data_IF_368551956745
#
_entry.id   IF_368551956745
#
_cell.length_a   1.000
_cell.length_b   1.000
_cell.length_c   1.000
_cell.angle_alpha   90.00
_cell.angle_beta   90.00
_cell.angle_gamma   90.00
#
_symmetry.space_group_name_H-M   'P 1'
#
loop_
_entity.id
_entity.type
_entity.pdbx_description
1 polymer ?
#
# COMPACT_ATOMS: atom_id res chain seq x y z
N UNK A 1 50.31 -2.87 -8.59
CA UNK A 1 49.08 -2.09 -9.51
C UNK A 1 47.89 -3.43 -9.06
N UNK A 2 48.32 -4.99 -9.40
CA UNK A 2 47.03 -5.55 -9.47
C UNK A 2 46.74 -5.80 -7.95
N UNK A 3 47.03 -5.78 -7.23
CA UNK A 3 46.83 -5.92 -5.93
C UNK A 3 45.27 -4.93 -5.30
N UNK A 4 45.76 -3.50 -6.00
CA UNK A 4 45.36 -2.45 -5.58
C UNK A 4 43.89 -2.20 -5.91
N UNK A 5 43.77 -2.69 -7.53
CA UNK A 5 42.30 -2.96 -8.20
C UNK A 5 41.68 -4.46 -7.75
N UNK A 6 42.14 -4.97 -7.05
CA UNK A 6 41.24 -5.97 -6.45
C UNK A 6 40.84 -6.47 -5.11
N UNK A 7 41.71 -5.06 -4.19
CA UNK A 7 40.85 -4.54 -3.35
C UNK A 7 39.87 -3.41 -3.37
N UNK A 8 39.79 -2.54 -4.74
CA UNK A 8 38.81 -2.09 -4.78
C UNK A 8 37.64 -2.49 -4.96
N UNK A 9 37.57 -3.86 -6.09
CA UNK A 9 36.56 -4.91 -6.92
C UNK A 9 36.02 -5.48 -5.46
N UNK A 10 36.67 -5.39 -4.14
CA UNK A 10 36.04 -6.57 -3.08
C UNK A 10 35.47 -5.39 -2.62
N UNK A 11 36.06 -4.18 -2.34
CA UNK A 11 35.02 -3.00 -1.48
C UNK A 11 33.85 -2.79 -2.04
N UNK A 12 33.70 -2.44 -3.27
CA UNK A 12 32.47 -2.32 -4.18
C UNK A 12 31.46 -3.26 -4.09
N UNK A 13 32.35 -4.91 -3.90
CA UNK A 13 30.94 -6.04 -3.32
C UNK A 13 30.37 -5.71 -1.85
N UNK A 14 30.68 -4.86 -1.25
CA UNK A 14 30.52 -4.79 0.30
C UNK A 14 29.93 -3.41 0.21
N UNK A 15 29.43 -2.59 -0.14
CA UNK A 15 28.67 -1.44 -0.63
C UNK A 15 26.90 -2.21 -1.00
N UNK A 16 26.36 -2.52 -0.07
CA UNK A 16 25.34 -2.74 -0.11
C UNK A 16 24.45 -3.29 -1.10
N UNK A 17 23.91 -4.65 -0.72
CA UNK A 17 22.63 -5.10 -1.21
C UNK A 17 21.55 -4.25 -0.04
N UNK A 18 21.46 -3.73 -0.34
CA UNK A 18 19.88 -2.79 -0.47
C UNK A 18 18.44 -4.00 -0.62
N UNK A 19 18.61 -4.63 0.16
CA UNK A 19 17.84 -5.58 0.09
C UNK A 19 16.35 -4.60 0.27
N UNK A 20 15.74 -5.02 -0.37
CA UNK A 20 13.87 -4.64 -1.15
C UNK A 20 13.05 -4.29 0.02
N UNK A 21 12.93 -4.73 1.26
CA UNK A 21 12.17 -4.65 2.02
C UNK A 21 13.74 -4.96 3.42
N UNK A 22 13.52 -3.23 4.15
CA UNK A 22 14.53 -3.41 5.45
C UNK A 22 13.72 -4.40 6.23
N UNK A 23 14.83 -5.51 7.01
CA UNK A 23 14.57 -6.16 7.83
C UNK A 23 13.68 -5.55 8.96
N UNK A 24 12.55 -5.37 9.61
CA UNK A 24 11.80 -5.25 10.79
C UNK A 24 12.63 -5.09 11.65
N UNK A 25 13.49 -4.09 12.55
CA UNK A 25 13.77 -3.85 13.42
C UNK A 25 13.45 -2.48 14.10
N UNK A 26 14.45 -2.13 14.89
CA UNK A 26 13.82 -0.91 16.15
C UNK A 26 14.13 0.11 15.68
N UNK A 27 15.41 0.35 14.81
CA UNK A 27 15.61 1.80 13.95
C UNK A 27 13.97 2.05 12.81
N UNK A 28 13.74 1.17 12.12
CA UNK A 28 12.96 0.92 11.42
C UNK A 28 11.52 1.70 11.99
N UNK A 29 11.02 0.77 13.27
CA UNK A 29 9.87 0.77 13.95
C UNK A 29 10.19 2.47 14.60
N UNK A 30 10.65 2.94 14.83
CA UNK A 30 10.99 4.27 15.72
C UNK A 30 10.90 5.19 14.89
N UNK A 31 11.40 5.07 13.51
CA UNK A 31 11.07 6.02 12.26
C UNK A 31 9.88 6.05 11.66
N UNK A 32 9.31 4.81 11.88
CA UNK A 32 7.96 4.92 11.17
C UNK A 32 6.89 5.72 12.49
N UNK A 33 7.19 5.19 13.77
CA UNK A 33 6.30 5.75 14.68
C UNK A 33 6.70 7.30 14.70
N UNK A 34 7.16 8.02 14.99
CA UNK A 34 8.11 9.36 14.57
C UNK A 34 7.40 9.84 13.50
N UNK A 35 7.91 9.49 11.98
CA UNK A 35 6.86 9.91 10.81
C UNK A 35 5.10 9.91 11.43
N UNK A 36 4.48 8.87 11.80
CA UNK A 36 3.17 9.22 11.95
C UNK A 36 2.79 10.14 13.11
N UNK A 37 3.67 10.29 14.30
CA UNK A 37 3.85 11.28 15.12
C UNK A 37 3.45 12.56 14.06
N UNK A 38 5.19 13.49 13.83
CA UNK A 38 5.39 14.31 12.99
C UNK A 38 4.02 14.63 11.98
N UNK A 39 3.48 13.65 11.45
CA UNK A 39 2.47 13.81 10.42
C UNK A 39 1.19 13.72 10.83
N UNK A 40 1.38 13.55 12.01
CA UNK A 40 -0.48 13.36 12.70
C UNK A 40 -1.60 14.03 12.09
N UNK A 41 -1.07 15.15 11.75
CA UNK A 41 -2.25 15.94 11.35
C UNK A 41 -2.43 16.74 10.24
N UNK A 42 -1.93 16.04 9.49
CA UNK A 42 -1.79 16.21 7.80
C UNK A 42 -2.75 15.74 7.66
N UNK A 43 -3.73 16.08 6.05
CA UNK A 43 -4.53 15.35 5.51
C UNK A 43 -4.14 13.47 5.07
N UNK A 44 -4.85 13.00 5.25
CA UNK A 44 -4.75 11.38 5.01
C UNK A 44 -4.06 11.03 3.44
N UNK A 45 -4.78 11.96 2.73
CA UNK A 45 -4.18 11.97 1.40
C UNK A 45 -2.88 12.35 1.25
N UNK A 46 -2.46 13.42 1.91
CA UNK A 46 -0.95 13.83 2.09
C UNK A 46 0.19 12.85 2.75
N UNK A 47 -0.84 12.16 4.11
CA UNK A 47 -0.11 11.33 4.98
C UNK A 47 0.87 9.92 3.95
N UNK A 48 -0.39 9.23 3.28
CA UNK A 48 -0.38 8.52 1.83
C UNK A 48 0.28 8.22 1.13
N UNK A 49 0.54 9.38 0.71
CA UNK A 49 1.15 10.05 -0.97
C UNK A 49 1.99 8.82 -1.45
N UNK A 50 3.18 8.32 -0.27
CA UNK A 50 4.57 7.85 -1.12
C UNK A 50 4.38 6.51 -1.26
N UNK A 51 3.17 6.08 -0.39
CA UNK A 51 2.59 4.50 -1.03
C UNK A 51 1.11 4.41 -1.66
N UNK A 52 0.45 5.55 -2.35
CA UNK A 52 -0.50 5.85 -3.09
C UNK A 52 -0.25 5.27 -4.91
N UNK A 53 -0.69 4.19 -5.34
CA UNK A 53 -0.69 4.46 -6.56
C UNK A 53 -2.39 5.06 -6.90
N UNK A 54 -2.24 5.48 -8.47
CA UNK A 54 -3.42 6.10 -9.04
C UNK A 54 -3.99 4.90 -9.92
N UNK A 55 -5.10 4.92 -10.72
CA UNK A 55 -5.61 4.30 -11.42
C UNK A 55 -5.04 4.70 -12.90
N UNK A 56 -4.44 4.00 -13.74
CA UNK A 56 -3.18 4.10 -14.69
C UNK A 56 -3.93 4.76 -15.77
N UNK A 57 -5.27 4.38 -15.94
CA UNK A 57 -6.06 5.23 -16.87
C UNK A 57 -6.93 6.99 -16.62
N UNK A 58 -6.27 7.34 -15.40
CA UNK A 58 -7.02 8.71 -14.74
C UNK A 58 -6.35 9.57 -15.85
N UNK A 59 -7.29 10.65 -16.70
CA UNK A 59 -7.05 11.62 -17.25
C UNK A 59 -6.81 12.91 -16.10
N UNK A 60 -7.61 13.06 -15.33
CA UNK A 60 -6.91 14.03 -13.90
C UNK A 60 -7.22 13.27 -12.53
N UNK A 61 -6.21 14.19 -12.01
CA UNK A 61 -6.29 13.56 -10.74
C UNK A 61 -6.72 14.56 -9.41
N UNK A 62 -7.64 13.65 -8.77
CA UNK A 62 -8.61 14.59 -8.28
C UNK A 62 -9.30 13.64 -7.11
N UNK A 63 -9.89 14.21 -6.44
CA UNK A 63 -11.22 13.01 -5.44
C UNK A 63 -11.96 12.24 -5.57
N UNK A 64 -12.28 12.39 -7.20
CA UNK A 64 -12.94 11.16 -7.78
C UNK A 64 -12.19 9.61 -8.42
N UNK A 65 -10.51 10.26 -8.23
CA UNK A 65 -9.19 9.42 -8.76
C UNK A 65 -9.71 8.02 -7.88
N UNK A 66 -10.24 6.56 -8.93
CA UNK A 66 -9.55 5.85 -7.90
C UNK A 66 -8.00 5.83 -7.27
N UNK A 67 -7.62 5.10 -6.40
CA UNK A 67 -6.53 4.80 -5.81
C UNK A 67 -6.76 3.49 -5.33
N UNK A 68 -5.30 3.10 -4.88
CA UNK A 68 -4.71 2.28 -4.04
C UNK A 68 -3.54 2.09 -3.33
N UNK A 69 -3.33 1.96 -1.75
CA UNK A 69 -2.38 2.10 -1.00
C UNK A 69 -1.75 0.61 -0.93
N UNK A 70 -0.39 0.77 -0.66
CA UNK A 70 -0.13 -0.10 -0.44
C UNK A 70 0.56 -0.16 1.11
N UNK A 71 0.62 -1.16 1.48
CA UNK A 71 0.34 -1.26 3.42
C UNK A 71 1.79 -2.20 3.80
N UNK A 72 3.00 -1.30 3.65
CA UNK A 72 4.20 -1.90 4.31
C UNK A 72 4.26 -1.58 5.90
N UNK A 73 4.90 -2.91 6.08
CA UNK A 73 5.19 -2.59 7.56
C UNK A 73 5.71 -1.21 8.68
N UNK A 74 6.19 -0.50 7.67
CA UNK A 74 6.53 0.63 7.94
C UNK A 74 5.42 1.89 8.27
N UNK A 75 4.14 1.90 6.92
CA UNK A 75 2.94 2.53 7.01
C UNK A 75 2.31 1.50 7.95
N UNK A 76 2.27 0.61 8.32
CA UNK A 76 1.72 0.13 9.42
C UNK A 76 1.78 0.65 10.61
N UNK A 77 2.99 0.92 11.52
CA UNK A 77 3.34 1.37 12.06
C UNK A 77 3.09 2.56 12.09
N UNK A 78 3.37 3.46 11.18
CA UNK A 78 2.87 4.70 10.92
C UNK A 78 1.47 5.48 11.32
N UNK A 79 0.77 4.78 10.38
CA UNK A 79 -0.62 4.81 11.06
C UNK A 79 -0.99 4.52 12.09
N UNK A 80 -0.66 3.63 13.20
CA UNK A 80 -0.75 3.58 14.44
C UNK A 80 -0.34 4.56 15.21
N UNK A 81 0.70 4.82 15.11
CA UNK A 81 1.31 5.92 15.59
C UNK A 81 0.68 7.35 15.22
N UNK A 82 0.07 7.48 13.88
CA UNK A 82 -0.47 8.92 13.92
C UNK A 82 -1.76 8.87 14.30
N UNK A 83 -3.13 7.27 14.20
CA UNK A 83 -4.11 7.22 14.91
C UNK A 83 -4.11 7.69 16.74
N UNK A 84 -3.03 7.02 16.92
CA UNK A 84 -2.41 7.49 18.98
C UNK A 84 -2.64 8.53 18.90
N UNK A 85 -1.36 9.28 17.99
CA UNK A 85 -1.62 10.96 18.33
C UNK A 85 -2.44 11.64 18.47
N UNK A 86 -3.45 11.53 17.20
CA UNK A 86 -4.71 12.25 16.78
C UNK A 86 -5.36 11.68 18.42
N UNK A 87 -5.32 10.63 18.79
CA UNK A 87 -6.36 10.15 20.04
C UNK A 87 -6.15 10.67 21.51
N UNK A 88 -4.47 11.48 21.18
CA UNK A 88 -3.55 11.64 22.46
C UNK A 88 -3.50 10.17 23.25
N UNK A 89 -3.24 8.91 23.09
CA UNK A 89 -3.03 7.92 22.98
C UNK A 89 -1.54 8.02 23.25
N UNK A 90 -0.57 7.11 24.47
CA UNK A 90 0.76 6.99 24.01
C UNK A 90 1.25 5.44 22.95
N UNK A 91 2.52 5.99 22.04
CA UNK A 91 2.56 5.66 21.32
C UNK A 91 3.63 4.63 21.89
N UNK A 92 3.83 3.21 21.83
CA UNK A 92 4.73 1.95 22.38
C UNK A 92 5.17 1.29 21.69
N UNK A 93 6.61 0.84 21.39
CA UNK A 93 6.91 -0.36 20.24
C UNK A 93 6.24 -1.42 20.50
N UNK A 94 5.82 -2.16 21.88
CA UNK A 94 5.41 -2.94 21.97
C UNK A 94 3.88 -3.49 20.76
N UNK A 95 3.29 -2.33 20.88
CA UNK A 95 1.74 -1.92 19.90
C UNK A 95 2.28 -2.98 18.31
N UNK A 96 3.79 -1.89 18.28
CA UNK A 96 4.76 -2.29 17.13
C UNK A 96 4.81 -3.66 17.05
N UNK A 97 5.30 -4.60 17.48
CA UNK A 97 4.99 -5.72 17.25
C UNK A 97 4.25 -6.52 17.04
N UNK A 98 3.00 -5.92 17.86
CA UNK A 98 1.96 -6.82 17.78
C UNK A 98 1.27 -6.26 16.39
N UNK A 99 1.28 -5.40 15.69
CA UNK A 99 0.58 -4.78 14.20
C UNK A 99 1.50 -5.70 13.45
N UNK A 100 2.70 -5.77 13.54
CA UNK A 100 3.73 -6.65 12.61
C UNK A 100 3.24 -7.98 13.19
N UNK A 101 2.62 -8.51 13.77
CA UNK A 101 2.58 -10.14 13.92
C UNK A 101 1.29 -10.25 13.19
N UNK A 102 0.48 -9.24 13.29
CA UNK A 102 -1.22 -9.56 13.21
C UNK A 102 -0.85 -9.46 10.91
N UNK A 103 0.29 -8.53 10.60
CA UNK A 103 0.25 -8.60 9.10
C UNK A 103 1.55 -9.55 8.49
N UNK A 104 1.75 -10.46 9.60
CA UNK A 104 2.82 -11.05 8.97
C UNK A 104 2.78 -12.42 7.98
N UNK A 105 3.72 -12.42 6.74
CA UNK A 105 3.41 -12.70 5.57
C UNK A 105 2.45 -12.37 4.35
N UNK A 106 1.85 -11.44 5.05
CA UNK A 106 0.74 -10.64 4.04
C UNK A 106 1.25 -9.57 3.00
N UNK A 107 1.33 -9.10 1.91
CA UNK A 107 1.30 -7.79 1.03
C UNK A 107 -0.31 -7.44 1.26
N UNK A 108 -0.59 -5.82 1.79
CA UNK A 108 -1.78 -5.16 1.87
C UNK A 108 -2.18 -4.53 1.52
N UNK A 109 -2.87 -3.74 0.61
CA UNK A 109 -3.32 -3.09 -0.46
C UNK A 109 -4.88 -2.66 0.34
N UNK A 110 -5.13 -1.60 0.34
CA UNK A 110 -6.69 -0.47 0.37
C UNK A 110 -6.80 -0.14 -0.94
N UNK A 111 -7.77 0.14 -1.59
CA UNK A 111 -8.46 0.46 -2.64
C UNK A 111 -9.64 1.31 -2.41
N UNK A 112 -9.52 2.45 -3.00
CA UNK A 112 -11.00 3.09 -3.61
C UNK A 112 -11.20 3.55 -5.06
N UNK A 113 -12.46 2.83 -4.92
CA UNK A 113 -13.41 2.22 -6.51
C UNK A 113 -14.16 3.46 -6.04
N UNK A 114 -14.51 3.99 -7.67
CA UNK A 114 -15.34 4.76 -7.92
C UNK A 114 -16.41 4.08 -8.79
N UNK A 115 -17.67 4.04 -8.83
CA UNK A 115 -19.15 3.46 -10.12
C UNK A 115 -20.28 4.79 -9.91
N UNK A 116 -20.88 4.19 -10.90
CA UNK A 116 -22.27 4.92 -11.33
C UNK A 116 -23.31 4.34 -10.47
N UNK A 117 -23.26 3.14 -10.20
CA UNK A 117 -24.26 2.04 -9.12
C UNK A 117 -24.01 1.79 -8.08
N UNK A 118 -25.25 1.53 -7.03
CA UNK A 118 -24.67 1.48 -5.79
C UNK A 118 -24.01 0.11 -5.42
N UNK A 119 -24.63 -0.54 -6.51
CA UNK A 119 -24.16 -2.01 -6.49
C UNK A 119 -22.73 -2.70 -7.13
N UNK A 120 -22.00 -1.54 -7.76
CA UNK A 120 -20.66 -1.65 -8.35
C UNK A 120 -20.01 -2.30 -7.91
N UNK A 121 -19.59 -2.48 -6.53
CA UNK A 121 -18.58 -2.59 -5.70
C UNK A 121 -19.08 -4.23 -5.28
N UNK A 122 -20.27 -4.60 -4.98
CA UNK A 122 -20.94 -5.57 -4.22
C UNK A 122 -19.71 -7.03 -4.48
N UNK A 123 -19.16 -7.34 -5.55
CA UNK A 123 -18.07 -8.00 -5.36
C UNK A 123 -16.84 -8.00 -6.03
N UNK A 124 -16.02 -7.78 -5.42
CA UNK A 124 -13.95 -7.53 -5.79
C UNK A 124 -13.72 -8.41 -5.76
N UNK A 125 -12.78 -8.56 -6.97
CA UNK A 125 -11.88 -10.15 -7.55
C UNK A 125 -10.49 -9.03 -7.89
N UNK A 126 -9.19 -9.45 -7.38
CA UNK A 126 -7.57 -8.85 -6.94
C UNK A 126 -6.70 -9.86 -7.48
N UNK A 127 -5.70 -9.35 -8.38
CA UNK A 127 -4.62 -10.06 -8.57
C UNK A 127 -3.53 -9.16 -8.56
N UNK A 128 -2.43 -9.30 -8.15
CA UNK A 128 -1.52 -8.99 -8.67
C UNK A 128 -0.62 -9.37 -9.83
N UNK A 129 -0.20 -8.70 -11.20
CA UNK A 129 0.56 -9.07 -12.08
C UNK A 129 2.32 -8.80 -11.83
N UNK A 130 3.32 -9.98 -11.88
CA UNK A 130 4.81 -9.52 -12.16
C UNK A 130 5.30 -10.71 -13.05
N UNK A 131 5.17 -9.76 -14.11
CA UNK A 131 5.80 -10.01 -15.49
C UNK A 131 4.64 -10.94 -16.21
N UNK A 132 5.04 -12.58 -16.32
CA UNK A 132 4.26 -13.27 -16.70
C UNK A 132 3.60 -13.71 -15.39
N UNK A 133 3.51 -13.44 -14.24
CA UNK A 133 2.73 -14.35 -12.98
C UNK A 133 1.90 -13.56 -12.87
N UNK A 134 0.16 -14.35 -12.29
CA UNK A 134 -0.90 -13.70 -11.48
C UNK A 134 -0.95 -14.59 -10.52
N UNK A 135 -0.89 -13.57 -9.53
CA UNK A 135 -1.33 -13.94 -8.17
C UNK A 135 -2.60 -13.57 -7.26
N UNK A 136 -3.45 -14.37 -7.01
CA UNK A 136 -4.71 -13.87 -6.71
C UNK A 136 -4.85 -13.77 -5.35
N UNK A 137 -5.26 -12.36 -5.00
CA UNK A 137 -5.50 -12.24 -3.26
C UNK A 137 -6.33 -13.52 -2.75
N UNK A 138 -5.63 -13.53 -1.40
CA UNK A 138 -6.11 -14.95 -0.42
C UNK A 138 -7.01 -14.30 0.28
N UNK A 139 -7.26 -12.78 0.66
CA UNK A 139 -8.72 -12.68 1.46
C UNK A 139 -8.77 -11.03 0.65
N UNK A 140 -10.33 -11.06 0.47
CA UNK A 140 -10.59 -9.36 0.49
C UNK A 140 -11.83 -8.90 1.20
N UNK A 141 -11.69 -7.77 1.83
CA UNK A 141 -12.67 -7.24 3.18
C UNK A 141 -13.10 -5.98 2.23
N UNK A 142 -14.82 -6.01 2.21
CA UNK A 142 -15.50 -5.12 1.84
C UNK A 142 -16.14 -4.48 3.49
N UNK A 143 -15.41 -3.55 4.03
CA UNK A 143 -15.94 -3.54 4.90
C UNK A 143 -17.39 -2.18 5.29
N UNK A 144 -18.24 -2.11 4.25
CA UNK A 144 -19.07 -1.61 3.76
C UNK A 144 -19.63 -1.49 2.41
N UNK A 145 -20.87 -1.21 2.05
CA UNK A 145 -21.90 -1.01 1.09
C UNK A 145 -21.22 0.47 0.64
N UNK A 146 -21.33 0.93 -0.81
CA UNK A 146 -21.24 1.94 -1.89
C UNK A 146 -22.03 3.16 -1.10
N UNK A 147 -21.05 4.35 -1.08
CA UNK A 147 -21.40 5.02 -0.48
C UNK A 147 -21.87 6.78 -1.52
N UNK A 148 -22.68 7.47 -1.59
CA UNK A 148 -22.93 8.38 -2.64
C UNK A 148 -22.02 9.57 -2.31
N UNK A 149 -20.98 9.97 -3.36
CA UNK A 149 -19.96 10.85 -3.25
C UNK A 149 -20.47 12.20 -4.29
N UNK A 150 -20.89 11.70 -5.26
CA UNK A 150 -21.93 12.61 -6.67
C UNK A 150 -23.25 12.48 -6.28
N UNK A 151 -24.42 13.89 -6.21
CA UNK A 151 -25.45 13.42 -6.52
C UNK A 151 -26.09 15.13 -6.71
N UNK A 152 -25.75 14.65 -8.36
CA UNK A 152 -25.94 15.95 -9.51
C UNK A 152 -26.98 15.93 -10.16
N UNK A 153 -28.14 16.23 -10.80
CA UNK A 153 -29.02 15.88 -11.59
C UNK A 153 -28.73 14.38 -12.27
N UNK A 154 -28.76 13.71 -13.01
CA UNK A 154 -28.76 12.60 -13.44
C UNK A 154 -27.61 11.80 -12.82
N UNK A 155 -26.70 12.63 -12.54
CA UNK A 155 -25.00 11.48 -12.60
C UNK A 155 -25.21 11.17 -10.74
N UNK A 156 -25.22 10.17 -10.24
CA UNK A 156 -24.96 9.84 -9.19
C UNK A 156 -23.49 8.62 -8.79
N UNK A 157 -22.37 9.06 -8.47
CA UNK A 157 -21.73 8.60 -8.03
C UNK A 157 -21.57 8.16 -7.06
N UNK A 158 -20.52 6.61 -6.62
CA UNK A 158 -20.68 6.13 -5.50
C UNK A 158 -19.09 5.43 -5.30
N UNK A 159 -18.76 5.82 -3.87
CA UNK A 159 -17.34 5.15 -3.97
C UNK A 159 -17.44 4.13 -2.62
N UNK A 160 -16.52 2.82 -2.96
CA UNK A 160 -15.94 2.06 -2.06
C UNK A 160 -14.51 1.69 -2.08
N UNK A 161 -14.43 0.96 -0.57
CA UNK A 161 -13.36 0.85 -0.20
C UNK A 161 -12.65 -0.69 0.19
N UNK A 162 -12.07 -1.40 -0.56
CA UNK A 162 -11.73 -2.34 -0.34
C UNK A 162 -10.35 -2.77 0.10
N UNK A 163 -10.22 -3.69 1.46
CA UNK A 163 -8.86 -4.21 2.10
C UNK A 163 -8.47 -5.91 1.17
N UNK A 164 -7.41 -6.00 0.50
CA UNK A 164 -6.69 -7.22 -0.45
C UNK A 164 -5.86 -7.45 0.33
N UNK A 165 -5.51 -8.85 0.87
CA UNK A 165 -3.98 -9.21 1.31
C UNK A 165 -3.87 -10.28 0.06
N UNK A 166 -2.52 -10.39 0.32
CA UNK A 166 -1.86 -11.29 -0.93
C UNK A 166 -0.77 -11.90 -0.19
N UNK A 167 -0.63 -13.28 0.04
CA UNK A 167 0.72 -14.10 0.77
C UNK A 167 1.94 -13.58 -0.12
N UNK A 168 2.75 -13.14 1.03
CA UNK A 168 4.15 -12.11 0.99
C UNK A 168 4.77 -13.07 -0.31
N UNK A 169 5.01 -14.35 0.67
CA UNK A 169 5.92 -15.63 -0.04
C UNK A 169 6.28 -15.72 -1.94
N UNK A 170 4.09 -15.31 -2.32
CA UNK A 170 4.07 -15.64 -3.24
C UNK A 170 4.78 -14.36 -4.58
N UNK A 171 5.03 -12.99 -4.13
CA UNK A 171 5.70 -11.80 -4.38
C UNK A 171 7.12 -11.59 -4.53
N UNK A 172 7.63 -11.17 -5.95
CA UNK A 172 9.12 -10.86 -5.77
C UNK A 172 8.96 -9.15 -5.08
N UNK A 173 9.95 -9.20 -3.96
CA UNK A 173 9.72 -7.32 -3.25
C UNK A 173 10.74 -6.50 -4.55
N UNK A 174 11.82 -7.32 -5.41
CA UNK A 174 12.68 -6.74 -6.09
C UNK A 174 12.13 -6.39 -7.79
N UNK A 175 10.53 -6.67 -7.76
CA UNK A 175 9.81 -6.30 -9.08
C UNK A 175 8.55 -5.54 -9.22
N UNK A 176 8.17 -4.55 -9.66
CA UNK A 176 7.05 -3.46 -9.88
C UNK A 176 5.78 -4.65 -9.73
N UNK A 177 5.15 -4.26 -9.00
CA UNK A 177 3.88 -5.10 -9.12
C UNK A 177 2.82 -4.35 -9.75
N UNK A 178 1.70 -4.89 -11.21
CA UNK A 178 0.48 -4.13 -11.47
C UNK A 178 -0.75 -5.17 -10.27
N UNK A 179 -1.39 -4.36 -9.66
CA UNK A 179 -2.39 -4.77 -8.64
C UNK A 179 -3.44 -3.97 -9.48
N UNK A 180 -3.97 -5.82 -10.20
CA UNK A 180 -5.67 -5.40 -11.11
C UNK A 180 -6.73 -5.58 -10.15
N UNK A 181 -7.48 -4.57 -10.39
CA UNK A 181 -8.71 -4.94 -8.97
C UNK A 181 -10.00 -4.95 -10.21
N UNK A 182 -11.19 -5.78 -10.11
CA UNK A 182 -12.11 -6.24 -10.95
C UNK A 182 -13.48 -6.21 -9.60
N UNK A 183 -14.21 -4.90 -9.96
CA UNK A 183 -15.71 -4.74 -9.39
C UNK A 183 -16.75 -6.04 -10.32
N UNK A 184 -17.88 -5.81 -9.84
CA UNK A 184 -19.14 -6.48 -10.00
C UNK A 184 -19.92 -6.07 -11.22
N UNK A 185 -19.18 -4.42 -11.62
CA UNK A 185 -19.19 -3.89 -13.21
C UNK A 185 -18.50 -4.19 -14.21
N UNK A 186 -17.77 -5.33 -13.69
CA UNK A 186 -16.65 -5.74 -14.61
C UNK A 186 -15.53 -5.18 -15.06
N UNK A 187 -15.56 -4.08 -14.49
CA UNK A 187 -14.37 -2.99 -14.94
C UNK A 187 -12.82 -3.60 -14.40
N UNK A 188 -11.93 -3.71 -14.95
CA UNK A 188 -10.83 -3.75 -14.54
C UNK A 188 -9.85 -2.24 -14.56
N UNK A 189 -9.28 -2.12 -13.61
CA UNK A 189 -8.89 -1.00 -12.77
C UNK A 189 -7.21 -1.77 -12.14
N UNK A 190 -6.42 -0.61 -12.88
CA UNK A 190 -4.97 -1.28 -12.99
C UNK A 190 -3.89 -0.24 -11.87
N UNK A 191 -3.59 -0.62 -10.84
CA UNK A 191 -2.52 0.32 -9.93
C UNK A 191 -1.52 -0.25 -10.29
N UNK A 192 -0.16 0.33 -10.20
CA UNK A 192 1.14 0.11 -10.61
C UNK A 192 2.06 0.31 -9.22
N UNK A 193 3.03 -0.22 -8.55
CA UNK A 193 3.64 0.14 -7.60
C UNK A 193 5.13 -0.66 -7.60
N UNK A 194 6.05 0.29 -7.92
CA UNK A 194 7.37 0.24 -8.02
C UNK A 194 8.16 -0.33 -6.76
N UNK A 195 7.48 -1.67 -6.42
CA UNK A 195 7.75 -2.25 -4.75
C UNK A 195 8.94 -1.91 -4.21
N UNK A 196 10.31 -2.22 -5.35
CA UNK A 196 11.29 -1.86 -4.89
C UNK A 196 11.82 -0.35 -4.24
N UNK A 197 11.04 0.30 -4.61
CA UNK A 197 11.55 1.71 -4.13
C UNK A 197 10.49 2.22 -3.13
N UNK A 198 9.69 1.59 -2.76
CA UNK A 198 8.51 1.92 -1.76
C UNK A 198 9.15 1.57 -0.45
N UNK A 199 9.20 2.54 0.99
CA UNK A 199 9.40 2.51 2.04
C UNK A 199 8.97 0.84 2.87
#
# INVERSE_FOLDING_TARGET
MRIVCAAVVVMLLLCNQALAIAPVNAVMMKEAQRYGIEKAYVSLDEFLIAWTAYEGQAVVLDEMTERAHLYTPYLLLACDAREKTQKSQPVKLSDSEKILADYAGFLSFSVTLVGDSKDFAKTVNAIIKQGRRSITADQINIPGEATVIVNKGAQKLYVMQAYLYFKERNIDANKPAILVVTAYDQKKRGFYFDLPNIK
#
